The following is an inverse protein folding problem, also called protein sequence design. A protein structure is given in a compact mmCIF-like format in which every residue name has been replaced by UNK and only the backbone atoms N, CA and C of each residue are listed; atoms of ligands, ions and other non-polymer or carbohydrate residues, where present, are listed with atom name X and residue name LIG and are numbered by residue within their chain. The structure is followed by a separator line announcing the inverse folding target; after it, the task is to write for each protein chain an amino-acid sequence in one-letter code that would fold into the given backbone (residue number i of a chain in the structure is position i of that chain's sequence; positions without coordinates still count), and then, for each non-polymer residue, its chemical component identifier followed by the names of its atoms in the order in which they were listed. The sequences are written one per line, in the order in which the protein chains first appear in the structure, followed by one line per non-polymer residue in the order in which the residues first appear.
data_IF_560865631050
#
_entry.id   IF_560865631050
#
_cell.length_a   1.000
_cell.length_b   1.000
_cell.length_c   1.000
_cell.angle_alpha   90.00
_cell.angle_beta   90.00
_cell.angle_gamma   90.00
#
_symmetry.space_group_name_H-M   'P 1'
#
loop_
_entity.id
_entity.type
_entity.pdbx_description
1 polymer ?
#
# COMPACT_ATOMS: atom_id res chain seq x y z
N UNK A 1 -10.24 -54.62 67.75
CA UNK A 1 -11.14 -54.74 65.88
C UNK A 1 -10.42 -53.98 65.03
N UNK A 2 -9.93 -55.40 63.87
CA UNK A 2 -9.30 -54.26 62.85
C UNK A 2 -10.20 -54.21 61.46
N UNK A 3 -10.28 -53.21 61.53
CA UNK A 3 -11.62 -52.50 60.30
C UNK A 3 -10.46 -52.92 58.67
N UNK A 4 -10.64 -54.53 57.84
CA UNK A 4 -9.91 -54.24 56.62
C UNK A 4 -10.41 -53.45 55.55
N UNK A 5 -9.47 -52.22 55.15
CA UNK A 5 -10.05 -51.53 53.96
C UNK A 5 -9.69 -52.78 52.65
N UNK A 6 -11.22 -52.88 51.88
CA UNK A 6 -10.75 -53.41 50.67
C UNK A 6 -10.19 -52.45 49.74
N UNK A 7 -9.36 -52.24 49.02
CA UNK A 7 -8.55 -52.15 48.05
C UNK A 7 -9.59 -52.20 46.58
N UNK A 8 -9.95 -51.71 46.23
CA UNK A 8 -10.87 -51.50 45.08
C UNK A 8 -9.70 -51.39 43.86
N UNK A 9 -9.27 -52.72 43.82
CA UNK A 9 -8.72 -52.78 41.91
C UNK A 9 -9.38 -52.23 41.01
N UNK A 10 -8.73 -50.94 40.61
CA UNK A 10 -8.78 -50.28 39.37
C UNK A 10 -8.50 -51.09 38.25
N UNK A 11 -9.09 -51.91 37.51
CA UNK A 11 -9.10 -52.56 36.00
C UNK A 11 -8.71 -52.09 35.57
N UNK A 12 -7.28 -51.76 34.94
CA UNK A 12 -6.66 -50.76 34.05
C UNK A 12 -6.87 -51.91 32.67
N UNK A 13 -7.77 -50.78 32.01
CA UNK A 13 -8.41 -51.30 30.59
C UNK A 13 -7.10 -50.83 29.28
N UNK A 14 -6.51 -52.40 29.08
CA UNK A 14 -5.39 -52.13 28.04
C UNK A 14 -6.01 -51.51 27.08
N UNK A 15 -5.18 -50.46 26.57
CA UNK A 15 -6.01 -50.01 25.04
C UNK A 15 -5.58 -51.32 23.93
N UNK A 16 -5.95 -51.53 23.03
CA UNK A 16 -5.85 -51.81 22.27
C UNK A 16 -4.52 -51.53 20.87
N UNK A 17 -3.83 -52.10 20.17
CA UNK A 17 -3.17 -51.43 19.18
C UNK A 17 -4.43 -50.77 17.57
N UNK A 18 -5.38 -51.63 17.75
CA UNK A 18 -6.02 -51.13 16.47
C UNK A 18 -7.18 -50.24 16.94
N UNK A 19 -7.91 -49.98 18.58
CA UNK A 19 -8.63 -48.98 19.30
C UNK A 19 -7.59 -47.45 19.05
N UNK A 20 -6.46 -47.63 18.76
CA UNK A 20 -5.79 -46.56 19.10
C UNK A 20 -5.44 -46.29 17.35
N UNK A 21 -4.68 -46.75 16.53
CA UNK A 21 -5.09 -46.79 15.06
C UNK A 21 -6.30 -46.30 14.20
N UNK A 22 -7.31 -46.72 14.71
CA UNK A 22 -8.64 -45.94 14.27
C UNK A 22 -8.62 -44.42 15.04
N UNK A 23 -8.55 -43.99 15.89
CA UNK A 23 -8.36 -42.77 16.64
C UNK A 23 -7.46 -41.86 15.69
N UNK A 24 -6.37 -41.97 15.54
CA UNK A 24 -5.08 -41.30 14.80
C UNK A 24 -5.85 -41.31 13.38
N UNK A 25 -6.53 -42.42 12.61
CA UNK A 25 -7.01 -42.09 11.18
C UNK A 25 -8.15 -41.17 10.99
N UNK A 26 -9.34 -41.31 12.21
CA UNK A 26 -10.40 -40.48 12.43
C UNK A 26 -9.97 -39.36 12.37
N UNK A 27 -8.70 -38.86 13.63
CA UNK A 27 -8.34 -37.48 14.09
C UNK A 27 -7.49 -36.89 12.70
N UNK A 28 -6.69 -37.65 12.06
CA UNK A 28 -6.15 -37.42 10.61
C UNK A 28 -7.19 -36.58 9.33
N UNK A 29 -7.80 -37.74 9.45
CA UNK A 29 -9.42 -37.37 8.60
C UNK A 29 -9.91 -36.18 9.18
N UNK A 30 -10.06 -35.82 10.47
CA UNK A 30 -10.84 -34.60 10.36
C UNK A 30 -10.01 -33.28 10.15
N UNK A 31 -9.01 -33.29 10.71
CA UNK A 31 -7.56 -32.14 10.88
C UNK A 31 -7.13 -32.04 9.02
N UNK A 32 -7.18 -33.12 8.56
CA UNK A 32 -7.05 -32.83 6.80
C UNK A 32 -8.24 -31.95 6.30
N UNK A 33 -9.23 -32.37 6.87
CA UNK A 33 -10.41 -31.42 6.06
C UNK A 33 -10.99 -30.30 6.60
N UNK A 34 -10.73 -29.99 7.72
CA UNK A 34 -10.51 -28.99 8.82
C UNK A 34 -9.25 -27.36 8.52
N UNK A 35 -8.09 -27.94 8.03
CA UNK A 35 -6.99 -27.53 7.99
C UNK A 35 -7.16 -26.38 6.79
N UNK A 36 -7.22 -27.11 5.52
CA UNK A 36 -7.80 -25.68 4.70
C UNK A 36 -8.95 -24.83 4.96
N UNK A 37 -10.10 -25.08 5.32
CA UNK A 37 -11.02 -24.32 5.38
C UNK A 37 -10.68 -23.29 6.83
N UNK A 38 -9.90 -23.83 7.38
CA UNK A 38 -9.89 -23.06 8.94
C UNK A 38 -8.45 -21.85 8.41
N UNK A 39 -7.91 -22.06 7.10
CA UNK A 39 -7.05 -20.95 6.35
C UNK A 39 -7.57 -19.92 5.64
N UNK A 40 -8.55 -20.66 4.41
CA UNK A 40 -9.33 -19.93 4.13
C UNK A 40 -10.54 -18.50 4.79
N UNK A 41 -10.96 -19.15 5.84
CA UNK A 41 -11.66 -18.62 6.81
C UNK A 41 -10.70 -17.34 7.57
N UNK A 42 -9.49 -17.48 8.11
CA UNK A 42 -8.07 -17.23 7.93
C UNK A 42 -8.23 -15.64 7.60
N UNK A 43 -8.13 -15.93 6.43
CA UNK A 43 -7.85 -15.12 4.96
C UNK A 43 -8.75 -14.26 4.78
N UNK A 44 -9.80 -14.82 4.68
CA UNK A 44 -11.41 -14.06 4.63
C UNK A 44 -11.41 -12.95 5.37
N UNK A 45 -11.30 -13.28 6.82
CA UNK A 45 -10.89 -12.37 7.83
C UNK A 45 -9.86 -11.44 8.09
N UNK A 46 -9.18 -11.69 7.52
CA UNK A 46 -7.99 -10.75 7.37
C UNK A 46 -8.09 -9.47 6.20
N UNK A 47 -8.27 -10.34 4.87
CA UNK A 47 -9.27 -9.48 4.04
C UNK A 47 -10.42 -8.53 4.33
N UNK A 48 -11.47 -8.81 5.12
CA UNK A 48 -12.28 -8.12 6.00
C UNK A 48 -11.78 -6.80 6.81
N UNK A 49 -10.72 -7.18 7.39
CA UNK A 49 -10.06 -6.56 7.93
C UNK A 49 -9.33 -4.96 7.85
N UNK A 50 -8.40 -5.51 6.27
CA UNK A 50 -7.19 -4.86 5.40
C UNK A 50 -8.71 -3.49 4.91
N UNK A 51 -10.16 -4.16 4.10
CA UNK A 51 -11.35 -3.34 3.46
C UNK A 51 -11.62 -2.64 4.70
N UNK A 52 -11.95 -2.66 6.05
CA UNK A 52 -12.12 -2.03 7.07
C UNK A 52 -11.21 -0.88 7.13
N UNK A 53 -10.17 -1.40 7.49
CA UNK A 53 -8.84 -0.03 7.75
C UNK A 53 -8.95 0.95 6.42
N UNK A 54 -8.84 0.30 5.38
CA UNK A 54 -9.06 0.87 3.87
C UNK A 54 -10.16 2.48 4.28
N UNK A 55 -11.47 1.49 4.79
CA UNK A 55 -12.77 2.16 4.64
C UNK A 55 -12.66 3.63 5.55
N UNK A 56 -11.89 3.11 6.84
CA UNK A 56 -11.53 4.14 7.75
C UNK A 56 -10.27 5.31 7.13
N UNK A 57 -9.59 5.23 6.41
CA UNK A 57 -8.94 6.18 5.61
C UNK A 57 -9.82 6.61 4.55
N UNK A 58 -10.51 5.89 4.01
CA UNK A 58 -11.87 6.93 3.41
C UNK A 58 -12.68 7.65 3.76
N UNK A 59 -13.56 7.44 4.90
CA UNK A 59 -13.96 8.46 5.83
C UNK A 59 -13.35 9.62 6.32
N UNK A 60 -12.06 9.45 6.82
CA UNK A 60 -11.38 10.33 6.88
C UNK A 60 -10.95 11.40 6.01
N UNK A 61 -10.43 10.87 4.70
CA UNK A 61 -10.68 11.70 3.42
C UNK A 61 -11.99 12.44 3.18
N UNK A 62 -12.80 12.28 3.46
CA UNK A 62 -14.22 12.41 3.08
C UNK A 62 -14.59 13.64 4.28
N UNK A 63 -14.32 13.18 5.56
CA UNK A 63 -14.22 14.62 6.74
C UNK A 63 -13.28 15.83 5.94
N UNK A 64 -12.41 15.22 5.71
CA UNK A 64 -11.64 16.43 5.29
C UNK A 64 -11.99 17.48 4.36
N UNK A 65 -12.21 16.70 3.20
CA UNK A 65 -13.25 17.51 2.13
C UNK A 65 -14.64 17.74 2.56
N UNK A 66 -15.07 17.34 3.18
CA UNK A 66 -16.40 18.03 3.98
C UNK A 66 -16.44 19.23 4.80
N UNK A 67 -15.01 19.40 5.68
CA UNK A 67 -14.72 20.41 5.90
C UNK A 67 -13.91 21.19 5.40
N UNK A 68 -12.95 21.22 4.80
CA UNK A 68 -11.91 22.08 3.93
C UNK A 68 -12.63 21.96 2.45
N UNK A 69 -13.75 21.65 2.06
CA UNK A 69 -14.27 21.38 0.97
C UNK A 69 -13.16 21.12 -0.37
N UNK A 70 -12.35 20.71 -0.02
CA UNK A 70 -11.27 19.94 -1.30
C UNK A 70 -10.62 18.81 -0.74
N UNK A 71 -10.63 17.80 -1.60
CA UNK A 71 -9.80 16.79 -0.98
C UNK A 71 -8.64 16.63 -0.69
N UNK A 72 -7.55 16.01 0.45
CA UNK A 72 -6.04 16.37 1.04
C UNK A 72 -5.09 16.68 -0.07
N UNK A 73 -4.90 17.35 -0.37
CA UNK A 73 -3.76 17.49 -1.43
C UNK A 73 -2.21 17.07 -0.85
N UNK A 74 -1.73 16.23 -1.97
CA UNK A 74 -0.02 15.97 -1.25
C UNK A 74 0.56 17.29 -1.39
N UNK A 75 1.80 17.09 -0.38
CA UNK A 75 2.89 18.35 -0.38
C UNK A 75 3.40 19.37 -1.41
N UNK A 76 4.12 20.19 -1.43
CA UNK A 76 4.73 21.06 -2.14
C UNK A 76 5.59 20.65 -3.13
N UNK A 77 5.09 21.48 -4.50
CA UNK A 77 5.93 21.36 -5.62
C UNK A 77 7.24 22.04 -5.78
N UNK A 78 7.11 22.77 -4.83
CA UNK A 78 8.66 23.89 -5.41
C UNK A 78 9.56 23.33 -4.51
N UNK A 79 9.91 22.42 -4.05
CA UNK A 79 10.90 21.53 -3.09
C UNK A 79 10.72 20.25 -4.63
N UNK A 80 11.83 19.48 -5.19
CA UNK A 80 12.03 18.34 -5.58
C UNK A 80 11.76 17.45 -3.76
N UNK A 81 11.90 18.28 -3.07
CA UNK A 81 11.53 17.41 -2.22
C UNK A 81 10.34 17.20 -1.12
N UNK A 82 9.55 16.03 -0.48
CA UNK A 82 8.73 15.44 -0.20
C UNK A 82 7.99 16.69 0.72
N UNK A 83 6.65 16.74 -0.04
CA UNK A 83 5.98 17.41 1.02
C UNK A 83 5.03 16.17 1.83
N UNK A 84 4.28 16.23 3.06
CA UNK A 84 3.46 15.67 3.24
C UNK A 84 2.34 14.69 2.58
N UNK A 85 1.56 13.40 2.81
CA UNK A 85 1.29 12.51 2.20
C UNK A 85 -0.47 12.82 2.29
N UNK A 86 -1.10 12.35 1.41
CA UNK A 86 -2.71 12.05 2.16
C UNK A 86 -2.62 11.41 3.42
N UNK A 87 -2.17 10.22 4.18
CA UNK A 87 -1.92 9.75 5.13
C UNK A 87 -1.74 10.49 6.37
N UNK A 88 -0.84 11.62 6.26
CA UNK A 88 -0.54 12.37 7.10
C UNK A 88 -1.84 13.47 7.71
N UNK A 89 -2.11 14.18 5.88
CA UNK A 89 -2.86 14.78 6.43
C UNK A 89 -4.57 14.26 7.13
N UNK A 90 -4.93 13.38 6.64
CA UNK A 90 -5.87 12.50 7.16
C UNK A 90 -6.43 12.66 8.77
N UNK A 91 -5.01 11.89 9.66
CA UNK A 91 -4.69 12.02 11.27
C UNK A 91 -5.80 12.41 11.78
N UNK A 92 -6.10 13.84 11.87
CA UNK A 92 -7.04 14.48 12.51
C UNK A 92 -8.41 13.82 12.58
N UNK A 93 -8.63 12.98 11.53
CA UNK A 93 -10.15 12.58 11.08
C UNK A 93 -10.14 10.95 10.91
N UNK A 94 -8.88 10.14 11.99
CA UNK A 94 -8.66 9.08 12.00
C UNK A 94 -8.34 8.87 13.50
N UNK A 95 -8.34 9.65 14.27
CA UNK A 95 -8.74 9.63 15.81
C UNK A 95 -6.93 9.50 16.61
N UNK A 96 -6.50 9.85 15.18
CA UNK A 96 -4.88 9.98 15.17
C UNK A 96 -4.22 11.37 16.27
N UNK A 97 -5.07 12.04 16.64
CA UNK A 97 -4.63 13.56 17.04
C UNK A 97 -3.34 13.59 17.54
N UNK A 98 -3.15 12.73 18.51
CA UNK A 98 -1.61 12.83 19.15
C UNK A 98 -0.47 12.45 18.47
N UNK A 99 -0.53 11.82 17.33
CA UNK A 99 0.21 11.40 15.66
C UNK A 99 0.12 12.58 15.55
N UNK A 100 -0.65 13.18 15.11
CA UNK A 100 -0.81 14.97 14.26
C UNK A 100 -0.38 16.39 14.97
N UNK A 101 -0.24 16.08 16.16
CA UNK A 101 0.34 16.80 17.23
C UNK A 101 1.93 16.86 17.36
N UNK A 102 2.60 15.54 16.80
CA UNK A 102 4.21 15.66 16.74
C UNK A 102 4.34 16.05 15.47
N UNK A 103 2.94 16.35 14.28
CA UNK A 103 3.97 16.80 13.31
C UNK A 103 3.89 18.35 12.85
N UNK A 104 4.98 18.86 12.85
CA UNK A 104 5.66 20.10 12.35
C UNK A 104 5.03 20.34 10.81
N UNK A 105 4.26 21.00 10.37
CA UNK A 105 3.81 21.61 8.85
C UNK A 105 4.10 21.82 8.34
N UNK A 106 5.28 23.23 9.44
CA UNK A 106 5.92 24.58 8.78
C UNK A 106 6.91 24.10 8.40
N UNK A 107 7.47 22.77 8.72
CA UNK A 107 8.68 22.16 7.98
C UNK A 107 8.94 20.96 7.00
N UNK A 108 9.12 20.60 6.14
CA UNK A 108 9.22 19.31 5.31
C UNK A 108 9.87 18.38 5.87
N UNK A 109 8.86 17.16 5.49
CA UNK A 109 9.14 15.86 6.38
C UNK A 109 10.54 15.42 6.12
N UNK A 110 11.04 15.35 5.01
CA UNK A 110 12.43 15.15 4.37
C UNK A 110 13.18 16.58 3.92
N UNK A 111 14.98 16.07 4.50
CA UNK A 111 15.64 17.62 4.19
C UNK A 111 16.87 17.09 3.17
N UNK A 112 17.93 17.61 2.89
CA UNK A 112 19.55 17.44 2.02
C UNK A 112 18.83 17.44 0.52
N UNK A 113 19.47 16.88 0.02
CA UNK A 113 19.93 16.72 -1.79
C UNK A 113 19.57 15.64 -2.59
N UNK A 114 19.31 15.50 -3.52
CA UNK A 114 18.70 14.41 -4.55
C UNK A 114 20.10 13.29 -4.39
N UNK A 115 19.32 12.25 -4.39
CA UNK A 115 19.95 10.94 -3.56
C UNK A 115 20.80 10.58 -2.19
N UNK A 116 20.72 11.93 -1.91
CA UNK A 116 21.01 12.06 -0.33
C UNK A 116 19.92 12.46 0.94
N UNK A 117 18.48 12.48 0.38
CA UNK A 117 17.40 12.56 1.45
C UNK A 117 17.52 11.84 2.45
N UNK A 118 17.20 12.65 3.83
CA UNK A 118 17.48 12.37 5.52
C UNK A 118 16.27 12.92 5.84
N UNK A 119 15.63 12.17 6.58
CA UNK A 119 14.16 12.78 7.48
C UNK A 119 14.74 14.17 8.61
N UNK A 120 13.68 14.97 8.46
CA UNK A 120 13.84 15.74 9.03
C UNK A 120 13.81 15.83 10.61
N UNK A 121 14.79 15.83 11.62
CA UNK A 121 14.39 15.37 13.04
C UNK A 121 13.04 16.21 13.77
N UNK A 122 12.72 17.29 13.36
CA UNK A 122 11.02 17.88 14.12
C UNK A 122 10.22 16.60 13.46
N UNK A 123 9.93 15.76 12.81
CA UNK A 123 9.47 14.82 11.99
C UNK A 123 9.90 13.10 12.71
N UNK A 124 11.07 13.34 13.13
CA UNK A 124 11.23 12.02 14.13
C UNK A 124 10.42 11.35 14.95
N UNK A 125 9.85 12.26 15.42
CA UNK A 125 8.93 11.36 16.61
C UNK A 125 7.22 10.73 15.79
N UNK A 126 6.47 11.42 15.19
CA UNK A 126 5.86 11.50 14.42
C UNK A 126 6.09 10.02 13.38
N UNK A 127 7.15 10.20 12.52
CA UNK A 127 7.38 9.12 11.32
C UNK A 127 7.83 7.29 12.13
N UNK A 128 8.13 7.40 13.27
CA UNK A 128 7.99 6.21 14.30
C UNK A 128 6.78 5.83 14.78
N UNK A 129 6.05 6.63 14.39
CA UNK A 129 4.63 5.91 14.93
C UNK A 129 3.98 4.84 13.76
N UNK A 130 3.59 3.03 14.53
CA UNK A 130 2.85 2.66 13.40
C UNK A 130 1.29 2.45 13.95
N UNK A 131 0.71 3.00 12.83
CA UNK A 131 -0.62 3.48 12.46
C UNK A 131 -1.36 2.23 12.27
N UNK A 132 -1.97 1.14 12.97
CA UNK A 132 -2.23 0.05 12.64
C UNK A 132 -3.63 -0.15 11.55
N UNK A 133 -4.52 1.24 11.04
CA UNK A 133 -5.71 1.60 10.45
C UNK A 133 -4.95 1.82 9.45
N UNK A 134 -3.49 1.67 8.83
CA UNK A 134 -2.78 2.16 7.09
C UNK A 134 -1.99 0.57 6.83
N UNK A 135 -2.10 -0.81 8.02
CA UNK A 135 -1.49 -1.99 7.84
C UNK A 135 -2.70 -2.39 7.46
N UNK A 136 -2.28 -3.17 5.97
CA UNK A 136 -3.08 -4.68 5.77
C UNK A 136 -2.62 -6.31 6.79
N UNK A 137 -2.68 -6.93 7.71
CA UNK A 137 -2.58 -8.10 8.11
C UNK A 137 -2.67 -8.80 7.22
N UNK A 138 -2.46 -9.17 6.22
CA UNK A 138 -2.43 -10.21 5.63
C UNK A 138 -0.96 -10.35 4.51
N UNK A 139 -0.13 -8.81 4.44
CA UNK A 139 0.95 -8.05 4.02
C UNK A 139 2.16 -9.25 4.66
N UNK A 140 2.12 -8.84 5.93
CA UNK A 140 3.31 -9.86 6.67
C UNK A 140 4.72 -9.47 6.81
N UNK A 141 5.05 -8.23 6.04
CA UNK A 141 6.22 -7.57 6.08
C UNK A 141 6.04 -6.67 7.53
N UNK A 142 7.18 -6.51 7.53
CA UNK A 142 7.49 -5.55 9.37
C UNK A 142 7.42 -4.20 8.70
N UNK A 143 6.54 -3.54 9.39
CA UNK A 143 6.29 -2.12 9.09
C UNK A 143 7.35 -1.02 9.32
N UNK A 144 8.46 -1.62 10.36
CA UNK A 144 9.25 -0.29 10.48
C UNK A 144 10.44 -0.48 9.87
N UNK A 145 10.88 0.64 9.35
CA UNK A 145 11.89 0.85 8.50
C UNK A 145 13.21 1.39 9.18
N UNK A 146 14.20 1.18 9.34
CA UNK A 146 15.27 2.03 10.26
C UNK A 146 16.58 2.37 9.02
N UNK A 147 16.62 2.03 8.19
CA UNK A 147 17.60 2.23 7.02
C UNK A 147 17.84 4.11 6.70
N UNK A 148 16.82 4.77 7.58
CA UNK A 148 16.93 6.02 7.04
C UNK A 148 18.11 6.94 8.25
N UNK A 149 18.14 8.01 7.79
CA UNK A 149 19.00 9.02 9.09
C UNK A 149 18.57 10.00 8.83
N UNK A 150 18.18 10.89 9.93
CA UNK A 150 18.30 12.22 10.45
C UNK A 150 19.32 13.39 10.01
N UNK A 151 18.83 14.10 9.48
CA UNK A 151 19.42 15.12 9.23
C UNK A 151 20.04 15.75 9.96
N UNK A 152 21.38 16.69 10.08
CA UNK A 152 22.15 16.73 10.58
C UNK A 152 23.38 16.52 11.33
N UNK A 153 22.85 15.23 11.92
CA UNK A 153 23.01 13.93 13.01
C UNK A 153 23.87 12.90 11.83
N UNK A 154 23.00 12.45 11.57
CA UNK A 154 23.51 11.15 10.51
C UNK A 154 23.36 9.85 11.92
N UNK A 155 22.16 10.37 12.44
CA UNK A 155 21.86 9.03 13.61
C UNK A 155 20.42 8.68 12.68
N UNK A 156 20.59 7.00 13.10
CA UNK A 156 19.26 6.25 12.51
C UNK A 156 17.74 6.74 12.77
N UNK A 157 17.19 6.98 11.89
CA UNK A 157 15.94 7.26 11.94
C UNK A 157 14.80 5.93 11.94
N UNK A 158 13.78 5.80 12.48
CA UNK A 158 12.86 5.14 12.31
C UNK A 158 11.41 5.41 11.66
N UNK A 159 11.34 4.63 10.53
CA UNK A 159 9.90 5.04 9.85
C UNK A 159 8.69 3.97 10.24
N UNK A 160 7.73 4.57 10.23
CA UNK A 160 6.60 3.34 9.77
C UNK A 160 5.89 3.17 8.43
N UNK A 161 5.71 2.11 7.68
CA UNK A 161 5.11 2.09 6.59
C UNK A 161 3.73 1.85 6.58
N UNK A 162 2.83 2.04 5.32
CA UNK A 162 1.53 1.88 4.79
C UNK A 162 1.63 1.21 3.53
N UNK A 163 0.21 0.39 3.41
CA UNK A 163 -0.29 -0.56 2.67
C UNK A 163 -0.92 0.34 1.79
N UNK A 164 -1.76 1.34 2.59
CA UNK A 164 -3.12 2.05 1.52
C UNK A 164 -2.59 3.58 0.89
N UNK A 165 -2.35 3.42 -0.28
CA UNK A 165 -1.28 4.61 -1.25
C UNK A 165 -2.81 5.18 -1.78
N UNK A 166 -2.15 6.65 -1.87
CA UNK A 166 -3.21 7.16 -2.75
C UNK A 166 -3.01 6.81 -4.37
N UNK A 167 -4.22 6.91 -5.29
CA UNK A 167 -4.60 7.08 -6.56
C UNK A 167 -3.47 8.01 -6.82
N UNK A 168 -2.87 8.63 -7.79
CA UNK A 168 -2.23 9.48 -7.58
C UNK A 168 -1.97 9.86 -9.59
N UNK A 169 -2.38 9.03 -10.35
CA UNK A 169 -2.84 8.90 -11.75
C UNK A 169 -3.35 7.91 -12.12
N UNK A 170 -3.59 7.76 -13.41
CA UNK A 170 -3.91 7.03 -14.28
C UNK A 170 -2.89 6.38 -14.90
N UNK A 171 -1.75 6.71 -15.03
CA UNK A 171 -0.71 6.51 -16.27
C UNK A 171 -0.60 6.28 -17.34
N UNK A 172 -1.71 7.07 -17.80
CA UNK A 172 -2.02 6.82 -19.83
C UNK A 172 -1.09 8.51 -19.78
N UNK A 173 -0.82 8.40 -20.58
CA UNK A 173 -0.51 9.49 -21.11
C UNK A 173 1.17 10.43 -20.42
N UNK A 174 0.92 11.30 -19.56
CA UNK A 174 2.07 11.98 -19.21
C UNK A 174 1.20 11.59 -17.52
N UNK A 175 0.29 11.47 -17.24
CA UNK A 175 -0.30 10.67 -15.79
C UNK A 175 0.41 10.12 -15.19
N UNK A 176 1.33 9.97 -14.88
CA UNK A 176 2.36 9.36 -13.61
C UNK A 176 3.34 10.09 -12.69
N UNK A 177 3.56 11.18 -13.16
CA UNK A 177 4.54 12.17 -12.17
C UNK A 177 3.32 13.07 -11.30
N UNK A 178 3.49 12.39 -10.28
CA UNK A 178 2.62 13.43 -9.18
C UNK A 178 3.14 14.88 -8.74
N UNK A 179 4.14 15.14 -9.54
CA UNK A 179 4.59 16.58 -8.75
C UNK A 179 3.57 17.52 -10.23
N UNK A 180 3.12 17.40 -10.80
CA UNK A 180 2.14 18.11 -11.62
C UNK A 180 0.62 18.00 -11.82
N UNK A 181 -0.34 18.39 -12.12
CA UNK A 181 -1.15 18.04 -12.27
C UNK A 181 -1.78 16.92 -13.13
N UNK A 182 -2.22 16.03 -12.52
CA UNK A 182 -2.49 14.72 -12.97
C UNK A 182 -4.53 14.58 -13.52
N UNK A 183 -4.79 13.28 -14.14
CA UNK A 183 -6.07 13.21 -13.73
C UNK A 183 -7.00 12.67 -12.91
N UNK A 184 -6.05 11.97 -11.69
CA UNK A 184 -6.50 11.66 -10.45
C UNK A 184 -6.95 12.46 -9.38
N UNK A 185 -7.31 12.15 -8.32
CA UNK A 185 -8.03 13.34 -7.25
C UNK A 185 -6.69 13.42 -6.52
N UNK A 186 -5.23 13.03 -6.40
CA UNK A 186 -4.67 13.51 -5.73
C UNK A 186 -2.79 13.50 -6.47
N UNK A 187 -2.59 14.75 -6.08
CA UNK A 187 -0.90 15.08 -6.78
C UNK A 187 -0.50 16.22 -6.30
N UNK A 188 0.19 16.46 -6.54
CA UNK A 188 0.85 17.82 -5.58
C UNK A 188 0.27 18.90 -5.39
N UNK A 189 0.32 19.40 -4.20
CA UNK A 189 -0.89 20.64 -3.97
C UNK A 189 -2.24 20.78 -5.00
N UNK A 190 -2.92 19.29 -5.05
CA UNK A 190 -4.40 19.22 -5.77
C UNK A 190 -4.70 20.38 -4.72
N UNK A 191 -6.13 20.71 -5.56
CA UNK A 191 -7.03 21.31 -4.80
C UNK A 191 -8.56 20.79 -5.44
N UNK A 192 -8.39 19.73 -5.85
CA UNK A 192 -9.70 19.13 -5.88
C UNK A 192 -10.94 19.26 -5.20
N UNK A 193 -11.97 19.11 -5.67
CA UNK A 193 -13.87 19.72 -5.02
C UNK A 193 -13.98 18.20 -5.40
N UNK A 194 -14.85 17.74 -4.86
CA UNK A 194 -16.65 16.48 -5.47
C UNK A 194 -16.73 17.37 -6.98
N UNK A 195 -17.27 18.14 -7.31
CA UNK A 195 -17.29 18.59 -7.78
C UNK A 195 -16.95 18.39 -9.37
N UNK A 196 -15.34 18.42 -9.26
CA UNK A 196 -14.23 18.21 -9.94
C UNK A 196 -14.21 16.31 -10.66
N UNK A 197 -15.53 15.54 -9.96
CA UNK A 197 -15.02 14.25 -10.29
C UNK A 197 -16.18 14.25 -11.22
N UNK A 198 -16.66 14.12 -12.33
CA UNK A 198 -17.46 14.21 -13.42
C UNK A 198 -17.57 12.88 -13.76
N UNK A 199 -16.80 11.67 -13.48
CA UNK A 199 -17.14 9.92 -13.64
C UNK A 199 -17.87 9.73 -12.81
N UNK A 200 -18.08 10.53 -11.43
CA UNK A 200 -19.10 10.02 -10.23
C UNK A 200 -18.35 9.48 -9.63
N UNK A 201 -18.66 9.71 -8.07
CA UNK A 201 -17.83 9.52 -7.13
C UNK A 201 -17.63 7.60 -6.89
N UNK A 202 -18.27 7.14 -7.25
CA UNK A 202 -18.54 5.43 -7.02
C UNK A 202 -17.82 5.25 -8.35
N UNK A 203 -17.41 5.79 -9.08
CA UNK A 203 -16.40 5.27 -10.22
C UNK A 203 -15.02 5.97 -10.28
N UNK A 204 -14.53 6.29 -9.48
CA UNK A 204 -13.24 7.23 -8.93
C UNK A 204 -12.30 6.49 -8.06
N UNK A 205 -11.57 5.84 -8.19
CA UNK A 205 -10.30 5.42 -7.52
C UNK A 205 -9.91 6.57 -6.40
N UNK A 206 -9.74 6.74 -5.02
CA UNK A 206 -9.20 7.16 -4.03
C UNK A 206 -7.85 6.37 -3.46
N UNK A 207 -8.05 5.18 -3.02
CA UNK A 207 -6.91 4.93 -2.28
C UNK A 207 -7.15 3.09 -3.35
N UNK A 208 -5.70 2.38 -3.04
CA UNK A 208 -5.45 1.17 -3.75
C UNK A 208 -4.42 0.39 -2.85
N UNK A 209 -4.74 -0.66 -2.18
CA UNK A 209 -3.57 -1.88 -1.43
C UNK A 209 -1.85 -1.96 -2.15
N UNK A 210 -1.05 -1.57 -1.98
CA UNK A 210 0.35 -1.65 -1.87
C UNK A 210 0.85 -2.15 -0.86
N UNK A 211 1.81 -3.56 -1.26
CA UNK A 211 2.74 -4.40 -0.19
C UNK A 211 4.28 -3.32 0.07
N UNK A 212 4.26 -3.35 0.87
CA UNK A 212 5.52 -3.22 1.80
C UNK A 212 6.93 -3.64 1.47
N UNK A 213 7.57 -2.68 1.15
CA UNK A 213 9.36 -3.35 0.55
C UNK A 213 9.98 -4.61 1.55
N UNK A 214 10.43 -5.01 0.98
CA UNK A 214 11.11 -6.20 2.39
C UNK A 214 12.47 -6.01 2.87
N UNK A 215 12.73 -4.54 2.86
CA UNK A 215 13.95 -3.87 3.74
C UNK A 215 15.28 -4.37 2.94
N UNK A 216 15.26 -4.91 1.97
CA UNK A 216 16.71 -5.25 1.09
C UNK A 216 16.86 -4.45 -0.69
N UNK A 217 17.94 -3.97 -0.26
CA UNK A 217 18.44 -3.81 -1.56
C UNK A 217 19.11 -4.93 -2.45
N UNK A 218 19.13 -4.89 -3.88
CA UNK A 218 20.03 -5.89 -4.40
C UNK A 218 19.77 -5.68 -5.82
N UNK A 219 21.25 -6.09 -6.39
CA UNK A 219 21.33 -5.78 -7.73
C UNK A 219 20.39 -6.51 -9.13
N UNK A 220 20.50 -7.92 -8.55
CA UNK A 220 19.74 -8.98 -9.05
C UNK A 220 18.78 -9.78 -8.48
N UNK A 221 18.00 -10.38 -8.93
CA UNK A 221 16.89 -11.23 -8.80
C UNK A 221 15.97 -10.84 -7.47
N UNK A 222 15.23 -9.18 -8.24
CA UNK A 222 14.08 -8.85 -6.94
C UNK A 222 12.78 -9.59 -6.64
N UNK A 223 12.22 -9.25 -5.28
CA UNK A 223 11.42 -10.22 -5.52
C UNK A 223 10.12 -8.96 -5.66
N UNK A 224 9.59 -9.60 -6.52
CA UNK A 224 8.44 -8.87 -7.27
C UNK A 224 7.50 -8.69 -6.06
N UNK A 225 6.73 -7.32 -6.56
CA UNK A 225 5.77 -6.48 -5.81
C UNK A 225 6.40 -6.10 -4.72
N UNK A 226 7.92 -6.18 -3.87
CA UNK A 226 8.56 -5.72 -2.61
C UNK A 226 9.63 -4.65 -3.07
N UNK A 227 9.93 -4.91 -4.19
CA UNK A 227 11.66 -4.00 -4.65
C UNK A 227 11.27 -3.04 -5.49
N UNK A 228 11.04 -2.25 -6.00
CA UNK A 228 11.40 -0.83 -7.13
C UNK A 228 12.82 -1.07 -7.48
N UNK A 229 12.35 -1.61 -8.99
CA UNK A 229 13.80 -1.36 -9.80
C UNK A 229 14.16 0.23 -9.97
N UNK A 230 15.57 0.96 -10.00
CA UNK A 230 16.34 1.60 -10.49
C UNK A 230 16.48 2.06 -11.55
N UNK A 231 15.69 2.52 -12.65
CA UNK A 231 16.26 2.66 -14.06
C UNK A 231 16.28 3.29 -14.84
N UNK A 232 18.13 3.47 -14.96
CA UNK A 232 18.72 5.07 -15.68
C UNK A 232 18.09 5.06 -17.08
N UNK A 233 16.99 4.10 -17.84
CA UNK A 233 16.35 4.25 -19.23
C UNK A 233 15.10 5.46 -19.11
N UNK A 234 14.72 5.51 -17.38
CA UNK A 234 13.27 6.80 -17.17
C UNK A 234 13.76 7.65 -16.58
N UNK A 235 14.76 8.62 -17.79
CA UNK A 235 15.44 9.52 -17.37
C UNK A 235 13.89 10.61 -17.83
N UNK A 236 13.22 11.22 -17.65
CA UNK A 236 12.00 12.31 -17.70
C UNK A 236 12.49 13.52 -16.95
N UNK A 237 12.20 14.58 -17.65
CA UNK A 237 12.28 15.73 -16.60
C UNK A 237 10.27 16.24 -17.40
N UNK A 238 9.67 16.36 -16.28
CA UNK A 238 8.54 17.10 -16.13
C UNK A 238 7.59 16.64 -16.94
N UNK A 239 6.82 16.90 -17.17
CA UNK A 239 5.00 16.96 -17.79
C UNK A 239 5.47 15.83 -19.38
N UNK A 240 6.62 15.75 -19.87
CA UNK A 240 6.58 15.39 -21.50
C UNK A 240 7.18 13.69 -21.21
N UNK A 241 6.69 13.21 -20.44
CA UNK A 241 6.73 11.84 -20.47
C UNK A 241 8.27 10.96 -19.87
N UNK A 242 8.18 9.59 -20.00
CA UNK A 242 9.58 8.89 -19.77
C UNK A 242 9.90 9.00 -21.36
N UNK A 243 11.11 9.62 -21.22
CA UNK A 243 12.14 9.58 -22.70
C UNK A 243 11.23 9.92 -23.89
N UNK A 244 9.96 10.67 -23.81
CA UNK A 244 9.45 11.14 -24.81
C UNK A 244 8.02 9.87 -24.86
N UNK A 245 7.95 8.93 -24.15
CA UNK A 245 7.26 7.68 -24.24
C UNK A 245 5.38 8.25 -23.67
N UNK A 246 4.35 8.59 -24.16
CA UNK A 246 2.99 9.01 -23.51
C UNK A 246 2.31 7.53 -23.60
N UNK A 247 2.08 7.09 -22.35
CA UNK A 247 1.18 5.91 -22.37
C UNK A 247 2.43 4.49 -22.64
N UNK A 248 3.09 3.94 -21.77
CA UNK A 248 4.16 3.17 -22.25
C UNK A 248 3.20 1.36 -22.36
N UNK A 249 3.76 0.83 -23.37
CA UNK A 249 3.26 -0.57 -23.17
C UNK A 249 3.57 -1.78 -22.32
N UNK A 250 3.12 -2.45 -21.69
CA UNK A 250 3.24 -3.48 -20.63
C UNK A 250 4.76 -4.24 -20.82
N UNK A 251 4.84 -4.25 -22.50
CA UNK A 251 6.36 -4.79 -22.28
C UNK A 251 7.37 -3.43 -22.11
N UNK A 252 7.01 -2.45 -22.63
CA UNK A 252 8.52 -1.39 -22.17
C UNK A 252 8.18 -1.55 -20.10
N UNK A 253 7.32 -1.66 -19.40
CA UNK A 253 6.67 -1.28 -18.08
C UNK A 253 8.03 -2.50 -17.67
N UNK A 254 7.62 -3.46 -18.38
CA UNK A 254 8.40 -4.76 -17.74
C UNK A 254 9.96 -4.68 -18.15
N UNK A 255 10.30 -4.21 -18.78
CA UNK A 255 11.91 -3.71 -19.96
C UNK A 255 12.26 -3.02 -18.61
N UNK A 256 11.40 -2.20 -18.07
CA UNK A 256 12.15 -0.90 -17.17
C UNK A 256 11.96 -1.53 -15.69
N UNK A 257 11.01 -2.75 -15.59
CA UNK A 257 11.21 -3.22 -13.78
C UNK A 257 12.33 -4.24 -13.38
N UNK A 258 12.49 -5.26 -15.32
CA UNK A 258 13.56 -6.15 -15.04
C UNK A 258 14.30 -5.95 -15.50
N UNK A 259 14.66 -4.87 -16.21
CA UNK A 259 16.54 -4.14 -16.67
C UNK A 259 16.54 -3.31 -15.93
N UNK A 260 16.07 -3.02 -14.61
CA UNK A 260 16.75 -1.95 -13.47
C UNK A 260 18.13 -1.99 -13.10
N UNK A 261 18.70 -1.18 -13.18
CA UNK A 261 20.61 -1.73 -12.69
C UNK A 261 20.52 -2.06 -10.82
N UNK A 262 19.71 -1.88 -10.06
CA UNK A 262 19.46 -2.04 -8.83
C UNK A 262 17.74 -1.97 -8.35
N UNK A 263 17.90 -2.64 -7.33
CA UNK A 263 16.42 -2.72 -6.81
C UNK A 263 16.10 -2.23 -5.25
N UNK A 264 15.48 -1.56 -4.94
CA UNK A 264 15.26 -0.85 -3.41
C UNK A 264 14.06 -1.69 -2.62
N UNK A 265 14.33 -2.05 -1.52
CA UNK A 265 13.40 -2.54 -0.46
C UNK A 265 12.61 -1.85 0.26
N UNK A 266 12.33 -0.72 -0.35
CA UNK A 266 11.64 0.52 0.87
C UNK A 266 10.60 1.15 0.17
N UNK A 267 9.93 0.44 -0.56
CA UNK A 267 8.05 0.61 -1.13
C UNK A 267 7.45 0.57 0.35
N UNK A 268 6.91 1.93 0.28
CA UNK A 268 5.86 1.91 1.97
C UNK A 268 5.93 2.52 2.91
N UNK A 269 7.84 2.26 2.71
CA UNK A 269 8.42 2.63 4.22
C UNK A 269 7.76 3.70 5.19
N UNK A 270 7.30 4.76 4.65
CA UNK A 270 6.36 5.73 5.33
C UNK A 270 5.30 6.15 5.05
N UNK A 271 4.25 6.21 6.50
CA UNK A 271 3.29 7.06 5.80
C UNK A 271 2.94 8.34 5.50
N UNK A 272 3.77 8.64 6.18
CA UNK A 272 4.55 10.10 6.37
C UNK A 272 4.46 10.85 4.87
N UNK A 273 5.63 10.70 4.16
CA UNK A 273 6.03 11.36 2.69
C UNK A 273 4.85 11.48 1.50
N UNK A 274 4.60 11.93 1.17
CA UNK A 274 4.00 12.67 -0.22
C UNK A 274 4.77 12.30 -1.39
N UNK A 275 5.23 10.95 -1.55
CA UNK A 275 6.27 10.53 -2.70
C UNK A 275 5.44 9.19 -3.29
N UNK A 276 5.85 8.93 -4.58
CA UNK A 276 5.23 7.81 -5.47
C UNK A 276 5.47 6.49 -4.78
N UNK A 277 6.50 6.46 -4.81
CA UNK A 277 7.56 5.04 -4.07
C UNK A 277 6.63 4.79 -2.59
N UNK A 278 6.30 6.09 -1.24
CA UNK A 278 5.76 5.34 -0.40
C UNK A 278 4.66 5.69 0.20
N UNK A 279 3.97 6.08 -0.91
CA UNK A 279 2.06 6.60 -1.08
C UNK A 279 1.08 7.05 -1.57
N UNK A 280 2.25 6.38 -3.15
CA UNK A 280 1.39 6.90 -4.31
C UNK A 280 1.14 5.21 -5.21
N UNK A 281 0.27 5.47 -5.92
CA UNK A 281 -0.35 4.16 -6.93
C UNK A 281 -0.65 4.73 -8.40
N UNK A 282 -0.39 4.18 -8.93
CA UNK A 282 -1.18 4.31 -10.48
C UNK A 282 -2.40 2.62 -10.99
N UNK A 283 -3.35 3.47 -11.55
CA UNK A 283 -4.11 2.45 -11.85
C UNK A 283 -3.58 1.75 -13.88
N UNK A 284 -2.47 2.01 -14.21
CA UNK A 284 -2.10 1.54 -15.39
C UNK A 284 -2.22 0.17 -15.82
N UNK A 285 -1.89 -0.59 -15.09
CA UNK A 285 -2.21 -1.96 -15.34
C UNK A 285 -2.68 -2.37 -13.87
N UNK A 286 -3.67 -3.64 -14.26
CA UNK A 286 -4.42 -4.45 -12.70
C UNK A 286 -3.61 -4.89 -11.97
N UNK A 287 -4.17 -4.76 -11.42
CA UNK A 287 -3.37 -5.18 -9.53
C UNK A 287 -2.41 -6.74 -9.77
N UNK A 288 -0.98 -6.80 -9.15
CA UNK A 288 0.01 -7.79 -9.01
C UNK A 288 0.10 -7.94 -10.08
N UNK A 289 0.87 -7.38 -10.98
CA UNK A 289 1.74 -7.51 -12.40
C UNK A 289 3.09 -8.35 -12.28
N UNK A 290 3.10 -8.90 -13.19
CA UNK A 290 3.96 -10.16 -12.90
C UNK A 290 5.96 -9.80 -12.73
N UNK A 291 6.27 -8.46 -12.61
CA UNK A 291 7.06 -7.74 -12.39
C UNK A 291 7.46 -6.18 -12.06
N UNK A 292 8.94 -6.52 -11.52
CA UNK A 292 8.94 -4.72 -10.33
C UNK A 292 8.53 -3.55 -10.73
N UNK A 293 7.54 -3.04 -9.93
CA UNK A 293 7.22 -1.80 -10.34
C UNK A 293 8.88 -1.08 -10.63
N UNK A 294 8.80 0.57 -11.00
CA UNK A 294 10.40 0.89 -11.32
C UNK A 294 10.21 2.57 -11.04
N UNK A 295 11.01 2.74 -10.56
CA UNK A 295 11.29 4.52 -10.03
C UNK A 295 12.17 5.02 -11.18
N UNK A 296 12.21 6.52 -11.79
CA UNK A 296 13.25 6.77 -13.17
C UNK A 296 13.64 8.41 -12.22
N UNK A 297 13.63 8.24 -11.23
CA UNK A 297 14.28 9.83 -10.84
C UNK A 297 14.59 9.43 -9.46
N UNK A 298 15.88 9.82 -8.99
CA UNK A 298 16.76 10.20 -7.85
C UNK A 298 15.59 10.18 -6.65
N UNK A 299 14.61 11.34 -7.08
CA UNK A 299 13.58 11.74 -6.10
C UNK A 299 12.82 10.93 -5.48
N UNK A 300 12.14 9.51 -6.62
CA UNK A 300 10.96 8.73 -6.31
C UNK A 300 9.87 9.34 -6.02
N UNK A 301 10.04 10.35 -6.89
CA UNK A 301 8.45 11.02 -7.52
C UNK A 301 7.77 10.60 -8.32
N UNK A 302 8.64 10.14 -9.02
CA UNK A 302 7.79 9.86 -10.79
C UNK A 302 8.16 8.50 -10.45
N UNK A 303 7.54 7.57 -11.25
CA UNK A 303 7.71 6.04 -11.70
C UNK A 303 6.63 5.60 -12.04
N UNK A 304 6.54 4.34 -12.13
CA UNK A 304 5.35 3.27 -12.46
C UNK A 304 5.01 2.54 -10.95
N UNK A 305 4.56 2.75 -10.22
CA UNK A 305 3.98 1.92 -9.42
C UNK A 305 2.54 1.49 -9.22
N UNK A 306 2.31 0.51 -8.86
CA UNK A 306 1.33 -0.15 -9.00
C UNK A 306 0.18 -1.22 -7.94
N UNK A 307 -0.60 -1.01 -8.05
CA UNK A 307 -1.74 -1.82 -7.06
C UNK A 307 -0.98 -3.14 -6.64
N UNK A 308 -0.95 -3.49 -5.57
CA UNK A 308 -0.47 -4.74 -4.92
C UNK A 308 -0.76 -5.21 -3.75
N UNK A 309 -1.25 -6.63 -4.03
CA UNK A 309 -1.90 -7.28 -2.43
C UNK A 309 -1.10 -8.77 -2.26
N UNK A 310 -1.39 -9.45 -0.80
CA UNK A 310 -1.17 -10.49 -0.63
C UNK A 310 -2.37 -11.22 -0.39
N UNK A 311 -3.43 -10.56 -0.61
CA UNK A 311 -5.02 -11.44 -0.57
C UNK A 311 -4.64 -12.19 -2.19
N UNK A 312 -5.19 -13.19 -2.36
CA UNK A 312 -5.14 -13.95 -3.52
C UNK A 312 -5.98 -13.42 -4.41
N UNK A 313 -5.89 -13.10 -5.41
CA UNK A 313 -6.81 -12.92 -7.16
C UNK A 313 -6.72 -11.66 -7.05
N UNK A 314 -6.46 -10.63 -6.44
CA UNK A 314 -6.67 -8.71 -6.55
C UNK A 314 -6.13 -8.10 -5.44
N UNK A 315 -6.50 -7.01 -5.26
CA UNK A 315 -6.54 -5.94 -4.23
C UNK A 315 -7.94 -5.26 -3.76
N UNK A 316 -7.74 -5.28 -2.99
CA UNK A 316 -8.63 -3.73 -2.00
C UNK A 316 -8.63 -2.36 -2.84
N UNK A 317 -9.41 -2.14 -3.15
CA UNK A 317 -9.25 -0.20 -3.64
C UNK A 317 -10.77 0.33 -2.90
N UNK A 318 -10.57 1.67 -2.78
CA UNK A 318 -11.38 2.92 -2.04
C UNK A 318 -11.73 4.04 -3.11
N UNK A 319 -12.94 4.05 -3.20
CA UNK A 319 -13.90 4.76 -4.33
C UNK A 319 -14.02 5.96 -3.40
N UNK A 320 -14.56 7.37 -4.48
CA UNK A 320 -14.55 8.44 -3.93
C UNK A 320 -15.59 9.13 -2.85
N UNK A 321 -16.73 7.77 -3.19
CA UNK A 321 -17.86 7.91 -2.19
C UNK A 321 -17.64 7.14 -1.00
N UNK A 322 -16.63 6.47 -1.01
CA UNK A 322 -16.17 6.08 0.65
C UNK A 322 -16.67 4.22 0.13
N UNK A 323 -17.01 3.76 -0.76
CA UNK A 323 -17.40 2.39 -1.14
C UNK A 323 -15.96 1.71 -1.06
N UNK A 324 -15.89 0.46 -0.66
CA UNK A 324 -14.48 -0.45 -0.79
C UNK A 324 -14.40 -1.67 -1.45
N UNK A 325 -14.00 -1.68 -2.41
CA UNK A 325 -14.20 -3.03 -3.29
C UNK A 325 -12.66 -3.71 -3.59
N UNK A 326 -13.40 -5.07 -3.60
CA UNK A 326 -12.18 -6.02 -4.54
C UNK A 326 -11.94 -5.76 -5.54
N UNK A 327 -10.85 -5.70 -6.53
CA UNK A 327 -10.36 -5.73 -7.90
C UNK A 327 -9.60 -7.27 -8.16
N UNK A 328 -10.02 -7.76 -9.30
CA UNK A 328 -9.22 -8.79 -9.89
C UNK A 328 -8.20 -8.38 -10.26
N UNK A 329 -7.20 -9.30 -10.01
CA UNK A 329 -6.59 -9.08 -11.45
C UNK A 329 -6.64 -9.42 -12.50
N UNK A 330 -7.85 -9.91 -12.85
CA UNK A 330 -8.00 -9.87 -14.26
C UNK A 330 -9.18 -9.08 -14.93
N UNK A 331 -9.19 -8.00 -14.02
CA UNK A 331 -10.27 -7.29 -14.50
C UNK A 331 -9.66 -6.07 -15.57
N UNK A 332 -10.51 -6.03 -16.43
CA UNK A 332 -10.06 -5.18 -17.93
C UNK A 332 -9.11 -4.24 -17.84
N UNK A 333 -8.04 -3.96 -18.50
CA UNK A 333 -7.41 -2.92 -18.39
C UNK A 333 -7.38 -1.44 -18.73
N UNK A 334 -8.43 -1.20 -19.63
CA UNK A 334 -9.43 0.07 -19.94
C UNK A 334 -10.39 0.34 -18.73
N UNK A 335 -10.34 -0.74 -18.15
CA UNK A 335 -11.77 -0.37 -17.16
C UNK A 335 -11.04 0.30 -15.63
N UNK A 336 -9.72 -0.49 -15.81
CA UNK A 336 -9.01 0.08 -14.14
C UNK A 336 -8.52 0.90 -14.35
N UNK A 337 -8.02 1.82 -15.58
CA UNK A 337 -7.53 2.96 -16.09
C UNK A 337 -8.43 4.45 -15.83
N UNK A 338 -9.61 4.10 -16.13
CA UNK A 338 -10.77 4.88 -16.24
C UNK A 338 -11.23 5.41 -14.78
N UNK A 339 -11.00 3.62 -13.99
CA UNK A 339 -11.06 4.41 -12.76
C UNK A 339 -10.29 5.12 -11.50
N UNK A 340 -8.87 5.09 -12.03
CA UNK A 340 -8.14 6.03 -11.59
C UNK A 340 -8.08 7.51 -11.72
N UNK A 341 -8.93 8.05 -13.22
CA UNK A 341 -9.33 9.58 -13.51
C UNK A 341 -10.62 9.59 -12.88
N UNK A 342 -10.60 11.19 -12.62
CA UNK A 342 -11.79 11.82 -12.45
C UNK A 342 -12.85 12.99 -12.98
N UNK A 343 -12.26 12.86 -14.27
CA UNK A 343 -13.04 13.61 -15.42
C UNK A 343 -12.88 12.86 -16.88
N UNK A 344 -12.34 11.64 -17.05
CA UNK A 344 -12.18 10.87 -18.53
C UNK A 344 -12.83 10.87 -19.23
N UNK A 345 -13.94 11.12 -18.70
CA UNK A 345 -15.99 10.62 -19.00
C UNK A 345 -15.59 9.34 -19.72
N UNK A 346 -14.98 8.53 -19.31
CA UNK A 346 -15.18 6.87 -19.71
C UNK A 346 -16.42 6.30 -19.66
N UNK A 347 -16.90 5.70 -20.44
CA UNK A 347 -18.10 5.01 -19.94
C UNK A 347 -17.87 3.26 -19.48
N UNK A 348 -17.18 3.59 -17.95
CA UNK A 348 -17.20 2.47 -17.57
C UNK A 348 -18.86 1.81 -17.10
N UNK A 349 -19.18 0.87 -17.69
CA UNK A 349 -20.22 0.04 -18.13
C UNK A 349 -20.45 -0.89 -16.57
N UNK A 350 -21.15 -0.96 -15.91
CA UNK A 350 -21.51 -1.04 -14.37
C UNK A 350 -20.14 -2.16 -14.05
N UNK A 351 -19.29 -2.01 -12.62
CA UNK A 351 -18.48 -2.64 -12.44
C UNK A 351 -19.69 -3.65 -11.64
N UNK A 352 -20.04 -4.63 -11.99
CA UNK A 352 -20.23 -5.63 -11.11
C UNK A 352 -19.25 -6.67 -10.44
#
# INVERSE_FOLDING_TARGET
MCRRSRCVLCERRGFTLVELLVVIAIIGMLVGLLLPAVQRAREAARRMTCANNMRQCGIAILNHESQRRVFPGIGSSETEMCGFSVQARILPYMEQDNVNQLIDYSLPPMSGSKGNMRLNPAQAGAASVCIPSYLCPSDGENPVFTEYQLDGSGDGASLNGCNFMAVVGSGTGTMYDMRYPTDAIFYCESKVTFGMISDGASNTLMMLESLLGNHQNTSENPVVGRQVGSSGSLKGSGQQGFAGVSSPTESQLRSYGEGASSYQGNRGCSWMFGRSLFTGVLTLLPPNPAFPDSTGSSSQQMGFYFARSAHIGGANGMLADGSCRFFQNAIDKSVFQALGTRNGKENVGGIE
#
